data_IF_716313389857
#
_entry.id   IF_716313389857
#
_cell.length_a   1.000
_cell.length_b   1.000
_cell.length_c   1.000
_cell.angle_alpha   90.00
_cell.angle_beta   90.00
_cell.angle_gamma   90.00
#
_symmetry.space_group_name_H-M   'P 1'
#
loop_
_entity.id
_entity.type
_entity.pdbx_description
1 polymer ?
#
# COMPACT_ATOMS: atom_id res chain seq x y z
N UNK A 1 23.17 -22.64 -19.66
CA UNK A 1 22.09 -23.80 -18.41
C UNK A 1 21.81 -22.57 -17.68
N UNK A 2 20.85 -22.20 -17.35
CA UNK A 2 20.16 -21.57 -16.31
C UNK A 2 19.51 -21.81 -15.02
N UNK A 3 19.98 -22.07 -13.88
CA UNK A 3 19.66 -22.92 -12.66
C UNK A 3 18.30 -21.81 -12.63
N UNK A 4 16.82 -22.49 -12.47
CA UNK A 4 15.87 -21.09 -12.07
C UNK A 4 16.38 -20.70 -10.47
N UNK A 5 16.21 -20.24 -9.86
CA UNK A 5 15.92 -20.17 -8.13
C UNK A 5 14.70 -19.99 -8.18
N UNK A 6 14.12 -20.95 -7.38
CA UNK A 6 13.31 -21.45 -7.17
C UNK A 6 12.00 -20.44 -5.83
N UNK A 7 12.68 -19.12 -5.73
CA UNK A 7 13.14 -17.91 -5.41
C UNK A 7 11.30 -17.64 -4.46
N UNK A 8 10.59 -17.77 -5.57
CA UNK A 8 8.97 -17.48 -5.57
C UNK A 8 8.41 -18.60 -4.21
N UNK A 9 8.48 -19.86 -4.61
CA UNK A 9 7.94 -20.98 -4.00
C UNK A 9 8.71 -21.04 -2.16
N UNK A 10 9.90 -21.31 -1.96
CA UNK A 10 10.70 -20.36 -0.89
C UNK A 10 10.39 -19.67 -0.04
N UNK A 11 10.02 -17.88 -0.69
CA UNK A 11 10.02 -16.76 0.11
C UNK A 11 8.44 -17.31 0.33
N UNK A 12 7.36 -17.48 -0.23
CA UNK A 12 6.28 -18.11 -0.19
C UNK A 12 5.99 -19.20 1.01
N UNK A 13 6.85 -19.95 0.92
CA UNK A 13 6.57 -21.20 1.89
C UNK A 13 7.55 -20.84 3.41
N UNK A 14 8.76 -19.73 2.67
CA UNK A 14 9.05 -19.08 4.20
C UNK A 14 7.92 -18.35 4.92
N UNK A 15 7.32 -17.39 4.45
CA UNK A 15 6.46 -16.34 4.74
C UNK A 15 5.51 -17.53 5.35
N UNK A 16 4.38 -18.63 4.62
CA UNK A 16 3.98 -19.34 5.14
C UNK A 16 4.06 -20.15 6.57
N UNK A 17 5.31 -20.33 6.56
CA UNK A 17 6.03 -21.50 7.41
C UNK A 17 5.75 -20.03 9.01
N UNK A 18 6.51 -19.15 8.66
CA UNK A 18 6.60 -18.19 9.92
C UNK A 18 5.32 -17.77 10.24
N UNK A 19 3.95 -17.86 9.36
CA UNK A 19 2.78 -17.25 9.29
C UNK A 19 1.31 -18.31 9.80
N UNK A 20 1.88 -19.55 9.89
CA UNK A 20 1.01 -20.86 10.20
C UNK A 20 0.48 -20.79 11.51
N UNK A 21 1.18 -20.19 12.24
CA UNK A 21 0.21 -19.90 13.83
C UNK A 21 -0.76 -18.54 14.38
N UNK A 22 -0.85 -18.12 12.83
CA UNK A 22 -2.45 -16.91 12.86
C UNK A 22 -3.13 -17.66 12.96
N UNK A 23 -3.90 -18.53 13.07
CA UNK A 23 -4.18 -19.66 13.53
C UNK A 23 -5.64 -18.92 14.85
N UNK A 24 -6.97 -17.85 13.88
CA UNK A 24 -7.75 -17.46 15.22
C UNK A 24 -7.42 -16.50 16.01
N UNK A 25 -6.26 -15.77 16.35
CA UNK A 25 -6.41 -14.54 16.89
C UNK A 25 -7.28 -13.54 16.25
N UNK A 26 -7.66 -12.87 16.80
CA UNK A 26 -8.28 -11.30 16.10
C UNK A 26 -7.43 -10.42 15.37
N UNK A 27 -6.48 -10.88 14.22
CA UNK A 27 -5.45 -10.00 13.91
C UNK A 27 -5.88 -8.73 13.46
N UNK A 28 -5.19 -7.44 14.28
CA UNK A 28 -5.37 -6.56 13.54
C UNK A 28 -4.24 -6.48 11.88
N UNK A 29 -5.37 -6.88 11.17
CA UNK A 29 -4.75 -6.77 9.86
C UNK A 29 -4.82 -5.25 9.42
N UNK A 30 -3.83 -5.11 8.43
CA UNK A 30 -3.07 -3.49 8.17
C UNK A 30 -4.20 -2.88 7.76
N UNK A 31 -3.99 -1.84 7.63
CA UNK A 31 -4.45 -0.91 6.30
C UNK A 31 -3.39 -0.45 5.47
N UNK A 32 -4.25 -0.76 4.08
CA UNK A 32 -3.19 -0.85 2.64
C UNK A 32 -3.04 0.55 2.24
N UNK A 33 -1.81 0.66 2.02
CA UNK A 33 -2.21 2.54 1.19
C UNK A 33 -0.89 1.91 0.01
N UNK A 34 -1.76 2.67 -0.84
CA UNK A 34 -0.86 2.98 -2.42
C UNK A 34 -0.55 4.04 -2.82
N UNK A 35 0.56 4.57 -3.02
CA UNK A 35 0.75 5.65 -3.49
C UNK A 35 1.76 5.52 -4.61
N UNK A 36 1.51 6.01 -6.26
CA UNK A 36 2.21 5.54 -7.41
C UNK A 36 3.12 7.53 -7.67
N UNK A 37 3.81 7.68 -7.71
CA UNK A 37 4.61 8.49 -8.08
C UNK A 37 5.69 8.52 -9.31
N UNK A 38 7.00 8.39 -9.34
CA UNK A 38 7.84 7.77 -10.03
C UNK A 38 7.63 8.54 -11.50
N UNK A 39 7.46 7.40 -13.30
CA UNK A 39 7.02 8.77 -13.89
C UNK A 39 5.96 8.74 -14.32
N UNK A 40 4.69 8.71 -13.29
CA UNK A 40 3.23 9.04 -13.71
C UNK A 40 3.37 10.39 -13.98
N UNK A 41 4.14 11.61 -13.66
CA UNK A 41 3.73 12.91 -13.49
C UNK A 41 2.63 13.58 -15.06
N UNK A 42 2.85 12.34 -16.35
CA UNK A 42 2.13 12.84 -17.52
C UNK A 42 1.38 12.28 -17.35
N UNK A 43 0.40 11.44 -16.41
CA UNK A 43 -0.70 10.58 -16.18
C UNK A 43 -1.80 11.13 -15.61
N UNK A 44 -1.06 11.43 -13.98
CA UNK A 44 -1.81 11.94 -12.86
C UNK A 44 -2.12 13.81 -13.35
N UNK A 45 -3.83 13.46 -12.66
CA UNK A 45 -4.25 14.45 -13.04
C UNK A 45 -3.82 15.57 -12.50
N UNK A 46 -3.89 15.10 -10.71
CA UNK A 46 -3.07 16.18 -9.72
C UNK A 46 -1.81 16.75 -10.37
N UNK A 47 -0.66 15.93 -10.33
CA UNK A 47 0.28 16.39 -10.73
C UNK A 47 -0.05 17.49 -12.23
N UNK A 48 -0.93 16.99 -13.27
CA UNK A 48 -1.34 17.96 -14.47
C UNK A 48 -1.52 18.73 -13.89
N UNK A 49 -2.51 19.09 -13.05
CA UNK A 49 -3.33 20.88 -12.57
C UNK A 49 -2.60 21.33 -11.60
N UNK A 50 -1.65 20.56 -10.29
CA UNK A 50 -0.92 21.12 -9.71
C UNK A 50 0.39 21.20 -9.32
N UNK A 51 1.01 20.88 -10.54
CA UNK A 51 2.63 20.56 -10.82
C UNK A 51 3.55 19.90 -9.42
N UNK A 52 2.77 19.06 -8.85
CA UNK A 52 3.35 18.85 -7.48
C UNK A 52 2.58 17.08 -6.94
N UNK A 53 3.19 16.66 -6.14
CA UNK A 53 2.65 15.11 -5.95
C UNK A 53 1.56 15.47 -4.99
N UNK A 54 1.08 14.60 -4.76
CA UNK A 54 -0.29 14.43 -3.88
C UNK A 54 0.43 14.43 -2.12
N UNK A 55 0.38 15.01 -1.51
CA UNK A 55 0.75 15.10 0.38
C UNK A 55 0.91 13.95 0.60
N UNK A 56 1.13 13.13 1.72
CA UNK A 56 1.05 12.04 2.15
C UNK A 56 -0.44 12.36 3.23
N UNK A 57 -1.08 13.63 3.95
CA UNK A 57 -1.63 13.85 4.71
C UNK A 57 -2.65 13.57 3.92
N UNK A 58 -3.15 13.44 2.07
CA UNK A 58 -4.47 13.12 1.71
C UNK A 58 -4.54 11.57 2.22
N UNK A 59 -3.87 11.05 1.93
CA UNK A 59 -4.14 9.45 1.74
C UNK A 59 -4.28 9.39 3.31
N UNK A 60 -3.35 9.69 4.42
CA UNK A 60 -3.87 9.61 5.71
C UNK A 60 -5.05 9.85 6.30
N UNK A 61 -5.67 10.77 5.64
CA UNK A 61 -6.69 11.58 5.96
C UNK A 61 -8.19 10.12 5.44
N UNK A 62 -7.99 9.65 4.13
CA UNK A 62 -8.79 8.59 3.94
C UNK A 62 -8.78 7.68 5.11
N UNK A 63 -7.30 6.89 5.56
CA UNK A 63 -7.20 6.22 6.84
C UNK A 63 -8.12 6.52 8.11
N UNK A 64 -7.98 7.61 8.50
CA UNK A 64 -8.91 8.33 9.46
C UNK A 64 -9.93 8.59 9.31
N UNK A 65 -10.43 8.70 8.02
CA UNK A 65 -12.05 8.80 7.74
C UNK A 65 -12.84 7.65 7.77
N UNK A 66 -11.86 6.20 7.26
CA UNK A 66 -12.58 5.23 7.45
C UNK A 66 -11.87 4.46 8.83
N UNK A 67 -11.52 5.13 9.31
CA UNK A 67 -11.40 4.26 10.96
C UNK A 67 -12.77 5.01 11.68
N UNK A 68 -12.77 6.24 11.47
CA UNK A 68 -13.77 6.63 12.17
C UNK A 68 -14.98 6.18 12.21
N UNK A 69 -15.56 5.86 10.40
CA UNK A 69 -16.47 4.99 9.82
C UNK A 69 -16.73 3.83 10.56
N UNK A 70 -15.81 3.40 11.07
CA UNK A 70 -15.02 2.08 11.50
C UNK A 70 -15.56 1.66 13.08
N UNK A 71 -15.28 3.11 13.45
CA UNK A 71 -14.67 3.10 15.18
C UNK A 71 -14.03 1.75 15.40
N UNK A 72 -12.66 2.16 14.51
CA UNK A 72 -12.09 1.35 14.54
C UNK A 72 -10.79 1.68 14.32
N UNK A 73 -9.57 1.91 15.18
CA UNK A 73 -7.60 2.22 15.24
C UNK A 73 -7.18 0.82 14.76
N UNK A 74 -6.59 1.54 13.39
CA UNK A 74 -5.60 0.46 12.94
C UNK A 74 -3.94 0.47 13.05
N UNK A 75 -3.45 -0.80 14.21
CA UNK A 75 -2.09 0.03 14.48
C UNK A 75 -1.13 -0.21 13.34
N UNK A 76 -1.21 -0.73 12.14
CA UNK A 76 -0.49 -1.10 11.10
C UNK A 76 -0.64 -0.99 10.18
N UNK A 77 0.10 -0.45 9.07
CA UNK A 77 0.25 0.04 7.75
C UNK A 77 0.68 -0.76 7.09
N UNK A 78 0.21 -1.45 5.35
CA UNK A 78 1.09 -1.72 4.73
C UNK A 78 1.07 -0.79 3.31
N UNK A 79 2.19 -0.23 3.38
CA UNK A 79 2.82 0.52 2.07
C UNK A 79 3.25 0.51 0.93
N UNK A 80 2.81 0.12 -0.36
CA UNK A 80 3.04 -0.46 -1.81
C UNK A 80 3.06 1.50 -2.18
N UNK A 81 4.59 1.29 -2.24
CA UNK A 81 5.11 2.69 -3.46
C UNK A 81 5.89 2.54 -4.46
N UNK A 82 6.46 3.32 -5.41
CA UNK A 82 7.65 3.03 -6.31
C UNK A 82 8.53 4.42 -5.74
N UNK A 83 8.02 5.26 -4.87
CA UNK A 83 9.31 6.38 -4.39
C UNK A 83 9.68 6.21 -3.58
N UNK A 84 10.99 5.97 -3.04
CA UNK A 84 11.59 5.67 -1.93
C UNK A 84 11.56 6.77 -1.00
N UNK A 85 11.52 8.04 -1.66
CA UNK A 85 11.06 9.25 -0.48
C UNK A 85 9.80 9.10 0.43
N UNK A 86 8.67 8.61 -0.30
CA UNK A 86 7.39 8.48 0.53
C UNK A 86 7.70 7.81 1.40
N UNK A 87 8.47 6.40 1.15
CA UNK A 87 8.69 5.59 2.28
C UNK A 87 9.51 6.32 3.17
N UNK A 88 10.38 7.09 2.51
CA UNK A 88 11.15 7.60 4.20
C UNK A 88 10.20 8.72 4.78
N UNK A 89 9.24 9.02 4.26
CA UNK A 89 8.75 10.03 4.71
C UNK A 89 7.62 9.45 6.09
N UNK A 90 7.23 7.90 5.47
CA UNK A 90 5.93 7.44 6.34
C UNK A 90 6.49 6.60 7.38
N UNK A 91 7.64 6.27 6.99
CA UNK A 91 8.75 6.01 8.35
C UNK A 91 8.83 6.90 9.37
N UNK A 92 8.99 8.12 9.07
CA UNK A 92 10.01 9.21 9.80
C UNK A 92 8.47 9.74 10.23
N UNK A 93 7.38 9.74 10.06
CA UNK A 93 6.33 10.13 10.45
C UNK A 93 5.38 9.21 11.65
N UNK A 94 5.64 7.96 11.16
CA UNK A 94 5.36 7.04 12.26
C UNK A 94 6.33 7.25 13.50
N UNK A 95 7.65 7.28 13.45
CA UNK A 95 8.80 7.21 14.55
C UNK A 95 8.15 8.48 15.50
N UNK A 96 8.54 8.10 16.71
CA UNK A 96 8.44 8.74 17.99
C UNK A 96 9.45 9.86 18.05
N UNK A 97 10.48 9.62 18.11
CA UNK A 97 11.92 10.37 18.02
C UNK A 97 11.90 11.67 16.65
N UNK A 98 11.37 11.19 15.70
CA UNK A 98 11.34 12.06 14.77
C UNK A 98 11.05 13.98 14.97
N UNK A 99 11.74 14.91 14.69
CA UNK A 99 11.45 16.46 15.48
C UNK A 99 11.11 16.98 14.07
N UNK A 100 10.60 15.88 12.56
CA UNK A 100 10.12 17.09 11.39
C UNK A 100 9.22 17.70 11.73
N UNK A 101 8.86 18.76 11.02
CA UNK A 101 7.88 19.54 11.37
C UNK A 101 6.51 19.59 10.18
N UNK A 102 7.10 19.04 8.84
CA UNK A 102 6.52 19.06 7.91
C UNK A 102 4.93 17.98 7.90
N UNK A 103 3.77 18.40 7.04
CA UNK A 103 2.71 17.35 7.11
C UNK A 103 2.28 17.18 8.20
N UNK A 104 2.01 18.26 9.53
CA UNK A 104 1.95 18.07 10.80
C UNK A 104 0.54 17.14 11.01
N UNK A 105 -0.40 17.03 10.12
CA UNK A 105 -1.78 16.14 10.13
C UNK A 105 -1.10 14.53 9.67
N UNK A 106 -0.34 14.52 9.19
CA UNK A 106 -0.24 13.14 8.57
C UNK A 106 1.25 12.27 9.85
N UNK A 107 1.84 13.49 10.45
CA UNK A 107 2.94 12.86 11.35
C UNK A 107 2.19 12.29 12.97
N UNK A 108 0.74 13.35 13.00
CA UNK A 108 0.11 13.39 14.67
C UNK A 108 -0.56 11.46 14.20
N UNK A 109 -0.95 11.50 13.24
CA UNK A 109 -1.86 10.33 12.54
C UNK A 109 -1.18 9.07 12.55
N UNK A 110 0.07 9.14 12.37
CA UNK A 110 0.63 7.84 11.76
C UNK A 110 1.99 7.37 12.84
N UNK A 111 1.93 8.45 13.84
CA UNK A 111 2.51 8.27 14.75
C UNK A 111 2.40 6.89 15.77
N UNK A 112 3.38 6.32 16.08
CA UNK A 112 3.32 5.20 16.71
C UNK A 112 2.66 3.60 15.97
N UNK A 113 2.45 4.15 15.18
CA UNK A 113 2.25 3.02 13.54
C UNK A 113 3.32 2.20 13.05
N UNK A 114 2.84 1.08 13.11
CA UNK A 114 3.63 0.23 12.33
C UNK A 114 3.56 0.37 10.53
N UNK A 115 4.96 1.05 10.24
CA UNK A 115 4.39 0.88 8.72
C UNK A 115 5.45 -0.73 8.07
N UNK A 116 4.66 -0.90 7.76
CA UNK A 116 5.38 -2.70 7.24
C UNK A 116 5.13 -2.22 5.69
N UNK A 117 6.40 -2.63 4.29
CA UNK A 117 6.58 -1.58 3.50
C UNK A 117 7.03 -3.03 2.41
N UNK A 118 6.84 -2.52 1.03
CA UNK A 118 7.77 -3.09 0.03
C UNK A 118 8.06 -1.97 -0.69
N UNK A 119 9.33 -1.55 -1.40
CA UNK A 119 9.49 -0.13 -1.84
C UNK A 119 9.83 -1.10 -3.52
N UNK A 120 8.76 -1.18 -4.59
CA UNK A 120 9.04 -1.67 -5.90
C UNK A 120 10.41 -0.89 -6.42
N UNK A 121 11.13 -0.92 -7.41
CA UNK A 121 11.78 -0.25 -8.14
C UNK A 121 10.81 0.51 -8.94
N UNK A 122 11.20 1.64 -9.99
CA UNK A 122 10.02 2.46 -10.83
C UNK A 122 10.06 1.27 -12.01
N UNK A 123 8.96 1.67 -13.14
CA UNK A 123 8.55 1.24 -14.16
C UNK A 123 9.07 -0.12 -15.05
N UNK A 124 10.26 -0.39 -15.03
CA UNK A 124 11.43 -1.28 -15.18
C UNK A 124 10.76 -2.19 -14.08
N UNK A 125 10.78 -2.34 -13.01
CA UNK A 125 10.04 -3.60 -12.44
C UNK A 125 8.53 -4.10 -12.65
N UNK A 126 8.16 -3.95 -13.90
CA UNK A 126 6.52 -3.97 -14.59
C UNK A 126 7.19 -4.97 -16.01
N UNK A 127 8.68 -4.61 -15.86
CA UNK A 127 9.24 -5.69 -16.84
C UNK A 127 8.85 -7.05 -16.53
N UNK A 128 7.96 -8.36 -17.27
CA UNK A 128 8.50 -9.29 -16.99
C UNK A 128 9.75 -10.30 -16.94
N UNK A 129 10.65 -9.22 -18.20
CA UNK A 129 11.60 -10.12 -18.19
C UNK A 129 13.18 -9.47 -16.91
N UNK A 130 12.80 -8.66 -16.07
CA UNK A 130 13.04 -7.96 -14.63
C UNK A 130 12.41 -8.63 -13.41
N UNK A 131 12.93 -9.98 -13.67
CA UNK A 131 11.91 -11.11 -12.53
C UNK A 131 12.24 -10.59 -10.81
N UNK A 132 12.83 -9.64 -10.55
CA UNK A 132 13.01 -9.33 -9.28
C UNK A 132 12.16 -8.16 -8.79
N UNK A 133 11.46 -7.10 -9.51
CA UNK A 133 11.33 -6.23 -9.30
C UNK A 133 9.43 -6.44 -9.95
N UNK A 134 9.34 -7.02 -10.53
CA UNK A 134 8.11 -8.25 -10.49
C UNK A 134 7.18 -8.73 -9.84
N UNK A 135 8.41 -9.57 -9.09
CA UNK A 135 7.93 -10.53 -8.39
C UNK A 135 7.72 -9.89 -6.73
N UNK A 136 8.25 -8.81 -6.44
CA UNK A 136 8.07 -7.67 -5.73
C UNK A 136 6.39 -7.37 -5.99
N UNK A 137 6.40 -6.96 -6.61
CA UNK A 137 5.72 -5.86 -6.94
C UNK A 137 4.18 -7.25 -6.69
N UNK A 138 4.30 -8.37 -7.61
CA UNK A 138 2.98 -9.35 -7.56
C UNK A 138 3.16 -10.33 -6.15
N UNK A 139 3.75 -9.78 -5.64
CA UNK A 139 3.52 -10.88 -4.01
C UNK A 139 3.00 -9.58 -3.02
N UNK A 140 3.13 -8.10 -3.02
CA UNK A 140 2.70 -7.12 -2.65
C UNK A 140 0.98 -6.23 -3.10
N UNK A 141 1.09 -6.44 -4.40
CA UNK A 141 -0.56 -6.97 -4.81
C UNK A 141 -1.27 -8.17 -3.98
N UNK A 142 -0.90 -9.05 -4.07
CA UNK A 142 -1.07 -9.99 -3.49
C UNK A 142 -1.43 -9.85 -2.01
N UNK A 143 -0.72 -9.42 -1.46
CA UNK A 143 -0.32 -9.22 0.03
C UNK A 143 -1.94 -8.27 0.48
N UNK A 144 -1.82 -6.95 -0.24
CA UNK A 144 -3.00 -6.24 -0.04
C UNK A 144 -4.40 -6.74 -0.46
N UNK A 145 -4.19 -7.25 -1.37
CA UNK A 145 -5.65 -8.41 -2.18
C UNK A 145 -6.14 -9.26 -0.68
N UNK A 146 -5.30 -9.81 -0.35
CA UNK A 146 -5.82 -11.21 0.61
C UNK A 146 -5.65 -10.29 2.18
N UNK A 147 -4.86 -9.65 2.29
CA UNK A 147 -4.78 -9.15 4.24
C UNK A 147 -5.14 -7.72 4.22
N UNK A 148 -5.11 -6.50 3.42
CA UNK A 148 -5.34 -5.48 4.04
C UNK A 148 -6.84 -5.59 4.65
N UNK A 149 -7.12 -4.66 5.34
CA UNK A 149 -8.61 -4.35 5.93
C UNK A 149 -9.66 -3.62 4.99
N UNK A 150 -8.88 -2.49 4.03
CA UNK A 150 -9.13 -1.69 2.86
C UNK A 150 -7.90 -1.07 2.83
N UNK A 151 -8.24 -0.55 1.65
CA UNK A 151 -6.76 -0.11 0.78
C UNK A 151 -7.24 1.48 0.36
N UNK A 152 -6.36 2.53 0.76
CA UNK A 152 -5.96 3.64 0.10
C UNK A 152 -5.16 3.56 -0.65
N UNK A 153 -5.88 4.52 -1.79
CA UNK A 153 -5.22 4.81 -2.98
C UNK A 153 -5.51 6.37 -3.72
N UNK A 154 -5.01 6.50 -5.25
CA UNK A 154 -5.64 7.17 -5.94
C UNK A 154 -6.10 6.79 -7.51
N UNK A 155 -6.85 7.19 -7.65
CA UNK A 155 -8.11 6.60 -8.99
C UNK A 155 -7.12 7.20 -10.12
N UNK A 156 -6.20 7.26 -10.52
CA UNK A 156 -5.50 7.75 -11.29
C UNK A 156 -4.51 6.30 -11.88
N UNK A 157 -4.20 5.88 -11.33
CA UNK A 157 -3.27 4.84 -11.31
C UNK A 157 -3.78 3.26 -11.74
N UNK A 158 -3.64 3.02 -12.85
CA UNK A 158 -3.93 1.84 -13.56
C UNK A 158 -3.81 0.63 -12.95
N UNK A 159 -2.45 0.68 -12.19
CA UNK A 159 -2.69 -0.42 -10.67
C UNK A 159 -3.33 -0.04 -9.32
N UNK A 160 -3.69 0.91 -9.40
CA UNK A 160 -4.97 0.77 -7.97
C UNK A 160 -6.30 0.58 -8.42
N UNK A 161 -6.53 1.16 -9.74
CA UNK A 161 -7.95 0.52 -10.43
C UNK A 161 -8.07 -1.06 -10.11
N UNK A 162 -6.64 -1.75 -10.99
CA UNK A 162 -6.61 -3.00 -10.94
C UNK A 162 -6.62 -3.57 -9.75
N UNK A 163 -6.43 -2.93 -8.72
CA UNK A 163 -6.14 -3.42 -7.25
C UNK A 163 -7.48 -3.40 -6.78
N UNK A 164 -8.35 -2.88 -7.26
CA UNK A 164 -10.13 -2.37 -6.87
C UNK A 164 -11.08 -3.65 -7.54
N UNK A 165 -10.27 -3.62 -8.74
CA UNK A 165 -11.13 -4.42 -9.23
C UNK A 165 -11.17 -5.87 -8.97
N UNK A 166 -9.72 -6.55 -8.82
CA UNK A 166 -9.45 -7.77 -7.99
C UNK A 166 -10.01 -7.98 -6.61
N UNK A 167 -9.68 -6.68 -5.89
CA UNK A 167 -11.01 -7.42 -4.55
C UNK A 167 -12.17 -7.21 -4.84
N UNK A 168 -13.13 -6.25 -5.82
CA UNK A 168 -14.31 -7.33 -6.52
C UNK A 168 -14.96 -8.03 -6.60
N UNK A 169 -13.60 -8.75 -7.56
CA UNK A 169 -13.98 -9.81 -8.49
C UNK A 169 -13.66 -11.01 -7.55
N UNK A 170 -13.04 -10.74 -6.39
CA UNK A 170 -12.47 -12.00 -5.46
C UNK A 170 -14.01 -11.75 -4.50
N UNK A 171 -13.87 -10.82 -4.10
CA UNK A 171 -15.34 -11.01 -3.07
C UNK A 171 -16.64 -11.73 -3.71
N UNK A 172 -16.75 -11.36 -5.33
CA UNK A 172 -17.87 -11.86 -6.03
C UNK A 172 -18.16 -13.64 -6.18
N UNK A 173 -16.17 -13.84 -6.18
CA UNK A 173 -15.93 -15.56 -6.43
C UNK A 173 -16.24 -16.31 -5.05
N UNK A 174 -16.54 -15.33 -3.66
CA UNK A 174 -16.49 -15.92 -2.24
C UNK A 174 -15.32 -16.52 -1.67
N UNK A 175 -14.24 -15.79 -2.60
CA UNK A 175 -12.95 -16.41 -1.69
C UNK A 175 -12.55 -15.49 -1.02
N UNK A 176 -11.85 -16.20 0.34
CA UNK A 176 -11.98 -15.71 1.81
C UNK A 176 -10.73 -14.73 1.47
N UNK A 177 -11.50 -13.88 1.04
CA UNK A 177 -10.69 -12.39 0.75
C UNK A 177 -11.15 -11.58 2.41
N UNK A 178 -9.65 -10.93 3.19
CA UNK A 178 -10.21 -10.04 4.62
C UNK A 178 -9.41 -8.62 4.23
N UNK A 179 -9.84 -8.44 3.03
CA UNK A 179 -9.91 -7.05 1.92
C UNK A 179 -11.76 -6.93 2.16
N UNK A 180 -11.88 -5.94 3.06
CA UNK A 180 -13.63 -5.96 2.94
C UNK A 180 -14.39 -4.33 2.38
N UNK A 181 -12.74 -3.55 1.58
CA UNK A 181 -13.00 -1.99 1.00
C UNK A 181 -12.49 -1.86 0.55
N UNK A 182 -12.27 -0.81 -0.76
CA UNK A 182 -11.65 0.04 -1.56
C UNK A 182 -11.84 1.61 -1.08
N UNK A 183 -11.51 2.56 -0.64
CA UNK A 183 -11.05 3.91 -0.21
C UNK A 183 -10.76 4.51 -1.38
N UNK A 184 -11.24 5.42 -1.76
CA UNK A 184 -10.76 6.59 -3.04
C UNK A 184 -10.70 8.17 -2.35
N UNK A 185 -9.73 8.27 -1.59
CA UNK A 185 -9.56 9.27 -0.58
C UNK A 185 -7.87 9.97 -1.36
N UNK A 186 -7.45 9.79 -2.11
CA UNK A 186 -6.28 10.68 -2.41
C UNK A 186 -7.34 11.80 -3.48
N UNK A 187 -7.89 13.13 -3.36
CA UNK A 187 -8.37 13.54 -4.41
C UNK A 187 -7.98 13.79 -5.34
N UNK A 188 -8.64 14.42 -6.43
CA UNK A 188 -7.50 14.84 -7.56
C UNK A 188 -7.61 16.42 -7.78
N UNK A 189 -8.35 17.28 -6.81
CA UNK A 189 -8.15 18.28 -6.59
C UNK A 189 -7.88 18.95 -5.09
N UNK A 190 -7.18 20.08 -4.89
CA UNK A 190 -7.39 20.86 -3.45
C UNK A 190 -8.59 21.28 -3.78
N UNK A 191 -8.95 20.58 -2.32
CA UNK A 191 -10.61 21.50 -1.43
C UNK A 191 -10.03 22.59 -0.56
#
# INVERSE_FOLDING_TARGET
MYHEPSLSSVYLNKWKSRNRSWGQSTINLPVGLFIRRGDKEREDSFWINHRRWRNIFMYVKGIVDEEQRRNQIFSSIFAMTDDVSVMKSLQDYANTQSKGIDEPYARQYLRRRQIMYNVFAPQLCFDPFIRIGFDQFLVSFEFLVQYAKFIVDQSDSNVGRYLEESIYARHQLNVSVRTNSFVRDAPDFLQ
#
